data_IF_940040179981
#
_entry.id   IF_940040179981
#
_cell.length_a   1.000
_cell.length_b   1.000
_cell.length_c   1.000
_cell.angle_alpha   90.00
_cell.angle_beta   90.00
_cell.angle_gamma   90.00
#
_symmetry.space_group_name_H-M   'P 1'
#
loop_
_entity.id
_entity.type
_entity.pdbx_description
1 polymer ?
#
# COMPACT_ATOMS: atom_id res chain seq x y z
N UNK A 1 -19.28 -6.99 22.97
CA UNK A 1 -19.12 -5.77 23.64
C UNK A 1 -18.02 -5.40 22.19
N UNK A 2 -18.94 -4.30 21.89
CA UNK A 2 -18.25 -3.60 20.72
C UNK A 2 -17.04 -2.37 21.17
N UNK A 3 -15.91 -2.67 20.60
CA UNK A 3 -14.71 -2.08 21.01
C UNK A 3 -14.69 -0.68 20.45
N UNK A 4 -14.33 -0.04 21.23
CA UNK A 4 -14.50 2.02 20.68
C UNK A 4 -13.21 2.00 19.68
N UNK A 5 -13.07 1.61 18.46
CA UNK A 5 -11.91 1.97 17.81
C UNK A 5 -12.28 2.93 17.07
N UNK A 6 -11.54 4.10 17.38
CA UNK A 6 -11.45 5.24 17.16
C UNK A 6 -10.99 5.14 15.50
N UNK A 7 -11.49 6.31 14.38
CA UNK A 7 -11.47 5.58 13.15
C UNK A 7 -9.72 6.80 13.13
N UNK A 8 -8.90 6.08 12.33
CA UNK A 8 -7.45 6.78 11.59
C UNK A 8 -7.95 7.57 10.89
N UNK A 9 -7.31 9.27 11.32
CA UNK A 9 -7.22 10.29 10.39
C UNK A 9 -5.80 10.20 9.35
N UNK A 10 -5.79 9.85 8.08
CA UNK A 10 -5.02 9.92 7.05
C UNK A 10 -5.61 11.65 6.44
N UNK A 11 -3.86 12.38 6.55
CA UNK A 11 -4.09 13.65 5.80
C UNK A 11 -3.47 13.39 4.73
N UNK A 12 -4.78 14.43 3.49
CA UNK A 12 -3.75 14.45 2.19
C UNK A 12 -2.39 15.93 2.90
N UNK A 13 -1.90 15.59 2.18
CA UNK A 13 -0.67 17.08 1.89
C UNK A 13 -1.07 18.34 1.99
N UNK A 14 -1.66 18.33 2.73
CA UNK A 14 -2.33 20.14 2.81
C UNK A 14 -1.45 21.29 2.71
N UNK A 15 -2.49 22.47 2.41
CA UNK A 15 -1.66 23.21 2.10
C UNK A 15 -1.05 24.03 3.15
N UNK A 16 -0.55 23.45 4.27
CA UNK A 16 0.46 23.34 5.37
C UNK A 16 1.95 23.40 4.80
N UNK A 17 2.59 23.61 5.01
CA UNK A 17 3.92 23.00 4.57
C UNK A 17 4.26 22.03 5.34
N UNK A 18 3.71 20.49 5.42
CA UNK A 18 4.36 19.15 6.23
C UNK A 18 6.02 19.44 5.48
N UNK A 19 7.18 19.22 6.15
CA UNK A 19 8.43 19.29 5.98
C UNK A 19 8.42 17.78 5.22
N UNK A 20 8.59 18.44 3.65
CA UNK A 20 8.76 17.33 2.92
C UNK A 20 10.19 16.56 3.05
N UNK A 21 10.07 14.84 3.54
CA UNK A 21 11.63 14.35 3.44
C UNK A 21 12.34 14.91 2.40
N UNK A 22 13.54 15.28 2.56
CA UNK A 22 14.39 15.71 1.78
C UNK A 22 15.23 13.98 1.25
N UNK A 23 14.92 13.26 1.33
CA UNK A 23 14.74 11.77 0.79
C UNK A 23 13.92 11.25 0.68
N UNK A 24 13.33 10.70 -0.58
CA UNK A 24 12.51 9.65 -0.26
C UNK A 24 13.08 8.71 -1.47
N UNK A 25 12.27 7.24 -1.08
CA UNK A 25 12.75 6.38 -1.72
C UNK A 25 12.41 6.27 -2.91
N UNK A 26 12.50 6.66 -3.99
CA UNK A 26 11.75 6.90 -5.49
C UNK A 26 12.51 5.55 -6.68
N UNK A 27 12.22 4.78 -7.28
CA UNK A 27 12.45 3.40 -8.30
C UNK A 27 12.69 4.53 -9.31
N UNK A 28 13.94 4.63 -9.58
CA UNK A 28 13.54 5.82 -10.93
C UNK A 28 14.06 4.58 -12.34
N UNK A 29 13.99 3.90 -12.15
CA UNK A 29 14.06 2.45 -13.11
C UNK A 29 12.73 1.80 -12.94
N UNK A 30 12.06 1.09 -13.78
CA UNK A 30 11.19 0.00 -14.04
C UNK A 30 11.48 -1.04 -13.40
N UNK A 31 10.59 -2.10 -13.73
CA UNK A 31 11.06 -3.36 -13.26
C UNK A 31 9.80 -4.49 -14.03
N UNK A 32 10.96 -5.77 -14.16
CA UNK A 32 10.56 -6.60 -15.31
C UNK A 32 9.00 -7.01 -15.03
N UNK A 33 8.34 -7.22 -13.83
CA UNK A 33 7.17 -7.42 -13.51
C UNK A 33 6.39 -6.13 -13.77
N UNK A 34 6.45 -4.87 -13.92
CA UNK A 34 6.09 -4.11 -14.14
C UNK A 34 5.68 -3.92 -15.71
N UNK A 35 6.79 -4.14 -16.47
CA UNK A 35 7.11 -3.77 -18.09
C UNK A 35 6.30 -5.20 -18.36
N UNK A 36 6.11 -6.25 -17.88
CA UNK A 36 4.90 -7.30 -18.52
C UNK A 36 3.89 -7.01 -18.89
N UNK A 37 3.19 -6.41 -17.52
CA UNK A 37 1.86 -5.61 -17.46
C UNK A 37 0.86 -4.64 -18.29
N UNK A 38 -0.20 -4.87 -18.66
CA UNK A 38 -1.14 -4.05 -19.47
C UNK A 38 -0.97 -2.58 -18.85
N UNK A 39 -1.07 -1.67 -19.37
CA UNK A 39 -0.98 -0.03 -18.75
C UNK A 39 -1.83 -0.28 -17.88
N UNK A 40 -1.53 0.08 -16.89
CA UNK A 40 -2.56 0.33 -15.39
C UNK A 40 -3.00 1.57 -15.59
N UNK A 41 -4.61 1.62 -15.35
CA UNK A 41 -5.40 2.92 -14.84
C UNK A 41 -4.65 3.70 -14.37
N UNK A 42 -4.90 5.36 -14.51
CA UNK A 42 -4.70 6.42 -13.80
C UNK A 42 -4.56 5.92 -12.43
N UNK A 43 -3.05 6.61 -11.08
CA UNK A 43 -3.65 6.16 -10.26
C UNK A 43 -4.47 7.74 -9.45
N UNK A 44 -5.27 7.03 -8.12
CA UNK A 44 -6.01 8.24 -7.86
C UNK A 44 -5.45 8.73 -6.86
N UNK A 45 -4.66 9.74 -6.91
CA UNK A 45 -4.02 10.84 -5.53
C UNK A 45 -5.15 10.84 -4.44
N UNK A 46 -4.60 10.29 -3.49
CA UNK A 46 -5.48 10.98 -2.02
C UNK A 46 -5.58 12.51 -1.90
N UNK A 47 -7.07 12.95 -2.19
CA UNK A 47 -7.34 14.61 -2.12
C UNK A 47 -7.98 14.47 -0.76
N UNK A 48 -7.65 15.98 0.32
CA UNK A 48 -8.05 15.95 1.43
C UNK A 48 -7.85 14.30 2.38
N UNK A 49 -8.22 14.99 3.50
CA UNK A 49 -8.38 14.23 4.90
C UNK A 49 -9.25 13.30 4.57
N UNK A 50 -9.10 11.94 4.66
CA UNK A 50 -9.96 10.58 4.73
C UNK A 50 -9.98 10.05 6.53
N UNK A 51 -11.12 9.60 6.88
CA UNK A 51 -11.14 9.06 7.91
C UNK A 51 -11.64 7.48 8.02
N UNK A 52 -10.76 6.33 8.16
CA UNK A 52 -10.98 4.70 8.19
C UNK A 52 -10.67 3.91 9.53
N UNK A 53 -11.31 3.18 9.62
CA UNK A 53 -10.85 2.62 10.41
C UNK A 53 -9.38 2.10 10.56
N UNK A 54 -8.57 1.08 9.94
CA UNK A 54 -7.62 0.73 9.31
C UNK A 54 -6.89 1.13 8.34
N UNK A 55 -5.47 1.87 8.50
CA UNK A 55 -4.94 2.62 7.32
C UNK A 55 -3.62 0.98 7.02
N UNK A 56 -3.46 1.21 6.14
CA UNK A 56 -2.34 0.20 5.92
C UNK A 56 -1.26 1.03 4.73
N UNK A 57 -0.08 1.44 5.06
CA UNK A 57 0.96 2.28 4.52
C UNK A 57 1.66 0.87 3.76
N UNK A 58 2.00 1.24 2.08
CA UNK A 58 2.28 0.39 1.28
C UNK A 58 1.73 -0.50 0.73
N UNK A 59 1.36 -0.77 -0.71
CA UNK A 59 0.73 -1.82 -1.26
C UNK A 59 2.01 -2.65 -2.17
N UNK A 60 2.73 -2.75 -1.22
CA UNK A 60 3.62 -4.67 -1.43
C UNK A 60 2.99 -6.06 -1.25
N UNK A 61 3.73 -7.09 -1.25
CA UNK A 61 2.84 -8.07 -1.03
C UNK A 61 2.41 -8.25 0.35
N UNK A 62 2.92 -7.75 1.42
CA UNK A 62 2.59 -7.81 2.82
C UNK A 62 1.59 -6.86 2.70
N UNK A 63 1.50 -5.35 2.51
CA UNK A 63 0.17 -4.71 2.41
C UNK A 63 -0.73 -5.07 2.07
N UNK A 64 -0.57 -5.31 0.61
CA UNK A 64 -1.89 -6.52 -0.69
C UNK A 64 -2.59 -7.41 0.68
N UNK A 65 -1.37 -8.54 1.19
CA UNK A 65 -2.02 -9.45 1.78
C UNK A 65 -2.47 -8.78 2.93
N UNK A 66 -1.98 -8.49 3.89
CA UNK A 66 -3.20 -7.77 5.17
C UNK A 66 -4.39 -7.45 4.52
N UNK A 67 -4.20 -6.36 3.82
CA UNK A 67 -5.40 -5.89 3.07
C UNK A 67 -6.82 -6.91 3.01
N UNK A 68 -6.01 -7.83 1.97
CA UNK A 68 -6.91 -9.61 1.70
C UNK A 68 -7.17 -9.38 2.71
N UNK A 69 -6.34 -10.31 3.73
CA UNK A 69 -6.95 -10.87 5.28
C UNK A 69 -7.95 -10.47 5.70
N UNK A 70 -8.31 -8.85 5.65
CA UNK A 70 -8.88 -8.39 6.56
C UNK A 70 -10.32 -8.14 5.68
N UNK A 71 -10.07 -8.11 4.50
CA UNK A 71 -11.67 -8.13 3.99
C UNK A 71 -12.09 -9.14 4.13
N UNK A 72 -11.41 -10.38 4.17
CA UNK A 72 -11.94 -11.68 4.33
C UNK A 72 -12.89 -11.65 5.91
N UNK A 73 -12.34 -10.74 6.65
CA UNK A 73 -12.64 -11.24 8.12
C UNK A 73 -13.54 -10.50 8.37
N UNK A 74 -13.42 -9.26 8.31
CA UNK A 74 -14.33 -7.76 8.15
C UNK A 74 -14.70 -7.20 7.18
N UNK A 75 -15.40 -7.75 6.17
CA UNK A 75 -16.25 -7.44 5.02
C UNK A 75 -16.83 -6.15 5.38
N UNK A 76 -17.30 -5.33 5.65
CA UNK A 76 -17.83 -4.32 6.64
C UNK A 76 -16.94 -3.48 7.00
N UNK A 77 -15.62 -3.52 6.97
CA UNK A 77 -14.03 -2.74 7.61
C UNK A 77 -13.80 -1.71 7.06
N UNK A 78 -13.89 -0.30 7.07
CA UNK A 78 -13.20 0.31 6.27
C UNK A 78 -11.74 0.71 5.89
N UNK A 79 -11.23 0.33 4.84
CA UNK A 79 -9.81 -0.62 4.76
C UNK A 79 -9.30 0.64 3.73
N UNK A 80 -8.10 1.20 4.27
CA UNK A 80 -7.49 2.27 3.09
C UNK A 80 -5.66 1.97 3.01
N UNK A 81 -5.42 1.63 1.75
CA UNK A 81 -4.27 1.23 1.35
C UNK A 81 -3.59 2.16 0.52
N UNK A 82 -2.25 2.53 0.76
CA UNK A 82 -1.53 4.16 0.83
C UNK A 82 -0.50 3.79 -0.01
N UNK A 83 0.21 4.25 -1.05
CA UNK A 83 1.05 3.59 -1.64
C UNK A 83 2.24 5.11 -2.11
N UNK A 84 2.88 5.40 -1.77
CA UNK A 84 3.88 6.34 -2.62
C UNK A 84 4.32 6.65 -4.16
N UNK A 85 4.58 5.35 -4.28
CA UNK A 85 4.40 4.97 -6.16
C UNK A 85 3.27 4.39 -6.71
N UNK A 86 3.42 3.05 -7.27
CA UNK A 86 2.36 2.43 -7.77
C UNK A 86 2.14 0.78 -6.74
N UNK A 87 1.01 0.34 -6.58
CA UNK A 87 1.11 -0.67 -5.98
C UNK A 87 1.79 -1.91 -6.82
N UNK A 88 2.50 -3.00 -5.97
CA UNK A 88 3.50 -3.46 -6.03
C UNK A 88 5.11 -3.21 -7.00
N UNK A 89 5.11 -1.86 -7.08
CA UNK A 89 6.32 -1.58 -7.50
C UNK A 89 7.52 -1.18 -6.65
N UNK A 90 7.45 -1.05 -5.70
CA UNK A 90 9.03 -1.45 -4.84
C UNK A 90 9.62 -2.86 -4.97
N UNK A 91 9.87 -2.62 -3.39
CA UNK A 91 10.79 -4.56 -3.34
C UNK A 91 9.87 -5.14 -3.81
N UNK A 92 8.37 -5.67 -3.60
CA UNK A 92 8.01 -6.60 -4.15
C UNK A 92 7.75 -7.23 -5.57
N UNK A 93 8.30 -5.98 -5.96
CA UNK A 93 7.60 -5.55 -7.84
C UNK A 93 9.60 -5.72 -8.40
N UNK A 94 10.39 -6.03 -7.52
CA UNK A 94 11.91 -6.40 -8.06
C UNK A 94 12.41 -7.58 -7.31
N UNK A 95 11.65 -8.52 -7.12
CA UNK A 95 11.84 -9.43 -6.41
C UNK A 95 12.28 -10.78 -7.59
N UNK A 96 13.27 -11.81 -7.20
CA UNK A 96 13.38 -12.76 -8.31
C UNK A 96 12.30 -13.84 -9.30
N UNK A 97 11.23 -13.83 -8.09
CA UNK A 97 10.01 -14.63 -8.57
C UNK A 97 10.07 -16.02 -7.50
N UNK A 98 10.80 -15.72 -6.40
CA UNK A 98 10.96 -17.10 -5.63
C UNK A 98 10.43 -17.24 -4.63
N UNK A 99 9.46 -18.18 -4.18
CA UNK A 99 8.26 -18.55 -3.28
C UNK A 99 8.72 -19.67 -2.93
N UNK A 100 9.93 -19.76 -1.67
CA UNK A 100 10.53 -21.35 -1.89
C UNK A 100 10.28 -22.20 -0.72
N UNK A 101 9.50 -23.40 -0.50
CA UNK A 101 9.14 -23.85 0.57
C UNK A 101 10.32 -24.84 0.82
N UNK A 102 11.63 -24.74 0.95
CA UNK A 102 12.37 -25.80 1.22
C UNK A 102 12.82 -26.42 2.62
N UNK A 103 12.08 -27.52 2.36
CA UNK A 103 12.35 -28.62 3.66
C UNK A 103 13.53 -29.83 3.71
N UNK A 104 14.29 -29.02 4.24
CA UNK A 104 15.95 -29.80 4.52
C UNK A 104 15.14 -31.10 5.38
N UNK A 105 15.24 -32.37 4.29
CA UNK A 105 15.15 -33.27 6.00
C UNK A 105 16.16 -33.82 6.69
#
# INVERSE_FOLDING_TARGET
>A
MADARHPLSIRSAGTEPVPRPSIIPRHEDSNGWWEILPKPPAHRVLQGDIRVETAIVGAGVCGMAVAHRLGELRQDSEIAVIEAERAGFGASGRNAGFMLNLHSH
#
